data_IF_334133030752
#
_entry.id   IF_334133030752
#
_cell.length_a   1.000
_cell.length_b   1.000
_cell.length_c   1.000
_cell.angle_alpha   90.00
_cell.angle_beta   90.00
_cell.angle_gamma   90.00
#
_symmetry.space_group_name_H-M   'P 1'
#
loop_
_entity.id
_entity.type
_entity.pdbx_description
1 polymer ?
#
# COMPACT_ATOMS: atom_id res chain seq x y z
N UNK A 1 41.56 1.43 23.87
CA UNK A 1 40.48 0.55 23.28
C UNK A 1 39.39 0.36 23.69
N UNK A 2 39.07 0.85 24.62
CA UNK A 2 37.35 1.35 25.16
C UNK A 2 36.12 1.95 24.55
N UNK A 3 37.22 2.96 23.33
CA UNK A 3 36.19 3.61 22.58
C UNK A 3 35.89 2.71 21.30
N UNK A 4 36.90 1.60 21.14
CA UNK A 4 36.31 1.11 19.85
C UNK A 4 34.88 -0.38 20.19
N UNK A 5 34.66 -0.09 21.84
CA UNK A 5 33.71 -1.06 22.22
C UNK A 5 32.33 -0.55 22.02
N UNK A 6 32.86 0.80 22.62
CA UNK A 6 31.35 1.43 23.04
C UNK A 6 30.68 1.79 21.31
N UNK A 7 31.60 2.68 20.75
CA UNK A 7 30.82 2.55 19.29
C UNK A 7 30.45 1.17 18.47
N UNK A 8 30.87 -0.13 19.04
CA UNK A 8 30.57 -0.70 18.35
C UNK A 8 29.29 -1.79 19.29
N UNK A 9 29.20 -1.24 20.24
CA UNK A 9 27.77 -1.67 21.12
C UNK A 9 26.68 -0.73 20.40
N UNK A 10 26.75 0.80 20.45
CA UNK A 10 25.80 1.66 19.52
C UNK A 10 25.52 1.34 18.66
N UNK A 11 26.19 1.02 17.55
CA UNK A 11 26.29 0.89 15.94
C UNK A 11 25.17 -0.79 16.17
N UNK A 12 25.27 -2.12 17.09
CA UNK A 12 24.93 -2.72 16.96
C UNK A 12 23.08 -2.57 17.50
N UNK A 13 23.15 -1.58 18.92
CA UNK A 13 21.87 -1.13 19.29
C UNK A 13 21.11 0.02 18.51
N UNK A 14 21.49 0.39 16.87
CA UNK A 14 21.25 1.07 16.15
C UNK A 14 20.58 -0.08 15.16
N UNK A 15 21.44 -0.79 14.35
CA UNK A 15 20.93 -1.84 13.75
C UNK A 15 19.87 -2.44 14.11
N UNK A 16 19.94 -3.04 15.20
CA UNK A 16 18.70 -3.29 16.62
C UNK A 16 17.22 -2.81 15.70
N UNK A 17 17.57 -1.67 16.42
CA UNK A 17 16.74 -0.60 16.04
C UNK A 17 15.82 -0.46 14.57
N UNK A 18 16.54 -0.55 13.56
CA UNK A 18 16.55 -0.41 12.28
C UNK A 18 15.80 -1.53 11.71
N UNK A 19 16.50 -2.10 12.29
CA UNK A 19 15.48 -4.03 11.72
C UNK A 19 14.39 -4.19 12.29
N UNK A 20 14.03 -3.59 13.43
CA UNK A 20 12.89 -3.84 14.25
C UNK A 20 11.89 -3.32 13.73
N UNK A 21 12.29 -1.75 13.02
CA UNK A 21 11.04 -0.40 13.04
C UNK A 21 10.88 -0.70 11.46
N UNK A 22 12.04 -0.97 10.51
CA UNK A 22 12.34 -1.88 9.06
C UNK A 22 10.63 -3.13 9.19
N UNK A 23 11.01 -3.89 10.33
CA UNK A 23 10.38 -5.13 10.33
C UNK A 23 8.86 -4.58 10.80
N UNK A 24 8.30 -3.75 11.58
CA UNK A 24 7.16 -2.98 11.92
C UNK A 24 6.76 -2.30 10.42
N UNK A 25 7.56 -1.56 10.27
CA UNK A 25 6.64 -0.75 9.04
C UNK A 25 6.68 -1.46 7.86
N UNK A 26 7.36 -2.67 7.21
CA UNK A 26 7.23 -3.65 6.16
C UNK A 26 6.12 -4.10 6.47
N UNK A 27 5.68 -4.85 7.95
CA UNK A 27 4.07 -5.30 8.17
C UNK A 27 3.54 -5.06 8.30
N UNK A 28 3.45 -3.62 8.62
CA UNK A 28 2.34 -2.15 8.38
C UNK A 28 2.05 -2.13 6.95
N UNK A 29 2.63 -2.13 6.02
CA UNK A 29 2.66 -1.82 4.36
C UNK A 29 2.45 -3.35 4.18
N UNK A 30 2.56 -4.18 4.64
CA UNK A 30 2.22 -6.11 4.14
C UNK A 30 0.89 -6.06 4.92
N UNK A 31 0.23 -5.53 5.41
CA UNK A 31 -1.31 -5.62 6.56
C UNK A 31 -2.35 -4.80 5.23
N UNK A 32 -1.68 -3.35 5.32
CA UNK A 32 -2.48 -2.14 4.36
C UNK A 32 -2.72 -3.20 2.91
N UNK A 33 -1.86 -3.41 1.99
CA UNK A 33 -1.72 -4.05 1.06
C UNK A 33 -2.53 -5.27 0.72
N UNK A 34 -2.49 -6.34 1.95
CA UNK A 34 -3.48 -7.50 1.72
C UNK A 34 -2.57 -8.56 1.12
N UNK A 35 -1.04 -8.25 1.04
CA UNK A 35 -0.34 -9.14 1.19
C UNK A 35 -0.41 -10.08 1.58
N UNK A 36 -0.52 -10.31 2.91
CA UNK A 36 -0.67 -10.88 3.90
C UNK A 36 -1.61 -12.19 3.57
N UNK A 37 -2.78 -11.77 3.42
CA UNK A 37 -4.32 -12.68 2.69
C UNK A 37 -3.71 -13.51 1.77
N UNK A 38 -3.88 -13.06 0.52
CA UNK A 38 -3.57 -13.04 -0.81
C UNK A 38 -1.98 -14.33 -1.37
N UNK A 39 -1.17 -13.53 -0.71
CA UNK A 39 0.56 -13.89 -0.81
C UNK A 39 1.38 -13.92 0.02
N UNK A 40 0.89 -15.39 1.17
CA UNK A 40 1.86 -15.48 2.48
C UNK A 40 3.00 -14.78 2.20
N UNK A 41 3.33 -16.76 1.62
CA UNK A 41 4.92 -16.63 0.59
C UNK A 41 5.49 -14.80 0.59
N UNK A 42 5.21 -14.48 -0.32
CA UNK A 42 5.64 -12.66 -0.81
C UNK A 42 5.69 -11.92 0.15
N UNK A 43 4.71 -12.12 1.14
CA UNK A 43 4.52 -11.12 2.75
C UNK A 43 6.10 -11.35 3.65
N UNK A 44 5.82 -12.86 3.56
CA UNK A 44 7.04 -12.71 4.66
C UNK A 44 8.22 -12.55 3.98
N UNK A 45 8.79 -12.76 2.74
CA UNK A 45 9.76 -12.70 1.73
C UNK A 45 9.90 -11.15 1.74
N UNK A 46 9.04 -10.11 1.82
CA UNK A 46 9.06 -8.63 1.78
C UNK A 46 10.17 -8.49 2.90
N UNK A 47 9.17 -8.80 4.49
CA UNK A 47 9.54 -8.29 5.94
C UNK A 47 11.00 -9.09 6.23
N UNK A 48 11.28 -10.14 5.74
CA UNK A 48 12.71 -10.92 5.75
C UNK A 48 13.39 -9.76 4.99
N UNK A 49 13.48 -9.53 4.14
CA UNK A 49 14.26 -8.71 3.12
C UNK A 49 14.00 -7.17 3.61
N UNK A 50 13.46 -6.47 4.33
CA UNK A 50 13.51 -5.48 4.65
C UNK A 50 14.49 -5.47 6.06
N UNK A 51 14.22 -6.30 6.87
CA UNK A 51 14.57 -6.49 7.78
C UNK A 51 16.64 -6.65 8.07
N UNK A 52 16.78 -7.35 6.77
CA UNK A 52 18.03 -7.63 6.14
C UNK A 52 18.75 -6.55 5.90
N UNK A 53 17.51 -5.62 4.70
CA UNK A 53 18.40 -4.82 4.20
C UNK A 53 18.66 -3.12 5.48
N UNK A 54 17.67 -3.35 6.14
CA UNK A 54 17.66 -2.41 7.45
C UNK A 54 18.84 -2.50 8.01
N UNK A 55 19.54 -3.99 8.87
CA UNK A 55 20.28 -4.34 8.92
C UNK A 55 21.51 -4.13 8.55
N UNK A 56 21.37 -4.64 7.41
CA UNK A 56 22.82 -4.95 6.28
C UNK A 56 23.20 -3.87 5.91
N UNK A 57 22.19 -1.99 6.01
CA UNK A 57 23.30 -0.79 5.58
C UNK A 57 23.24 -0.06 6.76
N UNK A 58 22.22 -0.45 7.92
CA UNK A 58 22.13 0.59 9.08
C UNK A 58 24.04 0.15 10.02
N UNK A 59 24.25 -1.34 9.99
CA UNK A 59 25.48 -1.27 10.92
C UNK A 59 26.58 -0.81 10.20
N UNK A 60 27.11 -0.83 9.00
CA UNK A 60 28.31 -0.25 8.34
C UNK A 60 28.10 1.13 7.85
N UNK A 61 26.70 1.58 7.89
CA UNK A 61 26.94 3.17 7.81
C UNK A 61 26.71 3.85 9.23
N UNK A 62 26.22 3.56 10.47
CA UNK A 62 26.15 3.70 11.43
C UNK A 62 27.70 3.52 12.15
N UNK A 63 28.99 2.30 11.72
CA UNK A 63 29.90 2.05 12.50
C UNK A 63 30.91 2.66 11.69
N UNK A 64 30.44 3.57 10.44
CA UNK A 64 31.21 4.66 9.18
C UNK A 64 31.32 5.96 9.97
N UNK A 65 29.78 6.28 10.21
CA UNK A 65 29.40 7.58 10.89
C UNK A 65 29.91 8.08 12.56
N UNK A 66 30.07 6.98 12.81
CA UNK A 66 30.64 6.96 14.65
C UNK A 66 32.17 6.88 14.21
N UNK A 67 32.75 6.41 13.30
CA UNK A 67 34.26 6.42 13.60
C UNK A 67 34.96 7.86 12.71
N UNK A 68 33.89 8.09 12.10
CA UNK A 68 34.17 9.62 11.21
C UNK A 68 34.04 11.05 11.67
N UNK A 69 32.95 10.97 12.56
CA UNK A 69 32.46 12.15 13.23
C UNK A 69 31.98 12.17 14.58
N UNK A 70 32.60 11.45 15.16
CA UNK A 70 32.87 11.30 16.86
C UNK A 70 31.26 11.30 17.36
N UNK A 71 30.30 10.50 16.53
CA UNK A 71 28.96 10.85 16.73
C UNK A 71 28.07 10.73 18.09
N UNK A 72 27.94 11.68 18.93
CA UNK A 72 27.13 11.93 20.11
C UNK A 72 26.16 10.93 19.99
N UNK A 73 25.38 11.05 21.47
CA UNK A 73 24.22 9.77 21.81
C UNK A 73 22.74 10.95 21.09
N UNK A 74 22.77 12.21 21.08
CA UNK A 74 22.07 13.21 20.75
C UNK A 74 21.85 12.20 18.60
N UNK A 75 23.06 12.12 17.84
CA UNK A 75 22.66 11.59 16.79
C UNK A 75 22.03 10.13 16.85
N UNK A 76 21.99 9.38 17.37
CA UNK A 76 20.99 8.21 17.84
C UNK A 76 19.82 8.37 17.58
N UNK A 77 19.87 9.44 18.65
CA UNK A 77 18.02 9.91 19.14
C UNK A 77 16.96 10.38 17.67
N UNK A 78 18.25 11.66 16.91
CA UNK A 78 17.66 11.96 15.57
C UNK A 78 17.76 10.73 14.84
N UNK A 79 18.45 9.95 14.34
CA UNK A 79 18.25 8.65 13.62
C UNK A 79 16.83 7.97 13.50
N UNK A 80 16.67 7.51 15.53
CA UNK A 80 15.71 7.10 15.70
C UNK A 80 14.08 7.72 15.17
N UNK A 81 14.41 9.07 15.51
CA UNK A 81 12.90 9.62 15.04
C UNK A 81 12.30 9.71 13.52
N UNK A 82 13.98 10.00 13.10
CA UNK A 82 13.88 9.94 11.26
C UNK A 82 13.27 8.40 11.36
N UNK A 83 13.54 7.74 11.74
CA UNK A 83 13.28 5.80 11.12
C UNK A 83 12.11 5.97 11.89
N UNK A 84 11.52 6.48 12.69
CA UNK A 84 10.03 6.51 13.23
C UNK A 84 8.87 7.12 12.45
N UNK A 85 9.49 8.17 12.03
CA UNK A 85 8.78 9.20 11.00
C UNK A 85 8.38 8.44 9.81
N UNK A 86 9.59 7.92 9.51
CA UNK A 86 9.51 6.75 7.68
C UNK A 86 8.54 5.66 8.19
N UNK A 87 8.82 5.22 8.97
CA UNK A 87 7.71 4.04 9.25
C UNK A 87 6.40 4.67 9.86
N UNK A 88 6.13 5.49 10.34
CA UNK A 88 4.53 6.38 10.14
C UNK A 88 3.96 6.81 8.80
N UNK A 89 4.70 6.98 7.60
CA UNK A 89 4.67 7.25 6.59
C UNK A 89 4.15 5.86 5.74
N UNK A 90 4.67 5.23 6.01
CA UNK A 90 4.27 3.68 5.46
C UNK A 90 2.79 3.57 4.66
N UNK A 91 2.13 3.60 5.71
CA UNK A 91 0.53 3.39 5.53
C UNK A 91 0.38 4.39 4.07
N UNK A 92 0.71 5.46 3.81
CA UNK A 92 0.32 6.32 3.00
C UNK A 92 1.30 5.84 1.68
N UNK A 93 2.57 5.23 1.76
CA UNK A 93 3.08 4.67 0.90
C UNK A 93 2.49 3.98 0.19
N UNK A 94 2.06 2.86 1.06
CA UNK A 94 1.17 1.94 0.58
C UNK A 94 -0.43 1.72 -0.39
N UNK A 95 -0.86 3.18 0.56
CA UNK A 95 -2.07 3.58 0.03
C UNK A 95 -1.49 4.34 -1.74
N UNK A 96 -0.16 4.43 -2.23
CA UNK A 96 -0.18 4.94 -3.26
C UNK A 96 0.82 3.57 -4.10
N UNK A 97 0.95 2.55 -3.74
CA UNK A 97 1.27 1.39 -4.44
C UNK A 97 0.09 0.09 -4.75
N UNK A 98 -0.39 0.45 -3.31
CA UNK A 98 -1.62 -0.36 -3.41
C UNK A 98 -2.74 0.39 -3.57
N UNK A 99 -3.28 1.34 -4.20
CA UNK A 99 -4.78 2.06 -4.32
C UNK A 99 -6.30 1.35 -3.85
N UNK A 100 -6.49 2.25 -3.32
CA UNK A 100 -8.33 2.08 -3.16
C UNK A 100 -8.88 1.17 -4.21
N UNK A 101 -10.11 0.52 -4.21
CA UNK A 101 -10.66 0.66 -4.95
C UNK A 101 -11.39 1.57 -6.12
N UNK A 102 -11.89 2.36 -5.42
CA UNK A 102 -11.98 3.44 -5.88
C UNK A 102 -11.13 4.02 -6.51
N UNK A 103 -10.03 4.28 -5.78
CA UNK A 103 -8.77 5.11 -6.96
C UNK A 103 -8.57 4.42 -8.05
N UNK A 104 -8.41 3.08 -7.82
CA UNK A 104 -8.15 2.42 -8.69
C UNK A 104 -9.83 2.62 -9.92
N UNK A 105 -10.97 2.27 -9.61
CA UNK A 105 -11.95 2.49 -10.42
C UNK A 105 -11.58 3.87 -11.36
N UNK A 106 -10.75 5.08 -10.62
CA UNK A 106 -10.54 6.02 -11.28
C UNK A 106 -9.51 6.46 -12.44
N UNK A 107 -8.31 5.80 -11.81
CA UNK A 107 -7.06 5.63 -11.72
C UNK A 107 -6.58 4.67 -13.41
N UNK A 108 -7.02 3.49 -13.23
CA UNK A 108 -7.26 2.68 -13.67
C UNK A 108 -6.96 3.14 -15.09
N UNK A 109 -5.92 3.17 -15.99
CA UNK A 109 -5.42 3.18 -17.66
C UNK A 109 -6.40 2.22 -18.51
N UNK A 110 -7.72 2.16 -19.15
CA UNK A 110 -8.40 1.27 -19.93
C UNK A 110 -9.29 1.05 -18.31
N UNK A 111 -9.53 1.49 -17.74
CA UNK A 111 -10.12 0.72 -16.38
C UNK A 111 -11.92 1.39 -16.20
N UNK A 112 -12.32 0.83 -15.96
CA UNK A 112 -14.45 0.65 -15.90
C UNK A 112 -14.19 2.52 -15.84
N UNK A 113 -13.94 2.73 -14.41
CA UNK A 113 -14.10 4.71 -14.21
C UNK A 113 -13.69 5.44 -15.29
N UNK A 114 -12.74 5.23 -15.95
CA UNK A 114 -12.51 6.30 -17.18
C UNK A 114 -12.90 6.11 -18.20
N UNK A 115 -13.48 4.74 -18.71
CA UNK A 115 -14.15 4.33 -19.94
C UNK A 115 -15.92 5.09 -19.42
N UNK A 116 -16.04 4.99 -18.04
CA UNK A 116 -17.19 5.28 -17.83
C UNK A 116 -17.87 6.74 -17.67
N UNK A 117 -16.56 7.44 -18.04
CA UNK A 117 -16.66 8.80 -17.50
C UNK A 117 -17.79 9.55 -18.23
N UNK A 118 -18.65 9.18 -18.82
CA UNK A 118 -19.59 10.15 -19.45
C UNK A 118 -20.90 8.48 -19.10
N UNK A 119 -21.08 8.18 -19.32
CA UNK A 119 -22.10 7.35 -18.47
C UNK A 119 -22.66 7.23 -17.24
N UNK A 120 -24.26 6.76 -16.81
CA UNK A 120 -24.41 6.33 -15.96
C UNK A 120 -23.96 5.82 -14.40
N UNK A 121 -23.26 5.20 -15.01
CA UNK A 121 -21.90 4.61 -13.89
C UNK A 121 -20.57 5.76 -13.93
N UNK A 122 -20.74 6.68 -14.07
CA UNK A 122 -19.56 7.91 -13.90
C UNK A 122 -19.20 7.96 -12.41
N UNK A 123 -18.02 8.28 -12.19
CA UNK A 123 -18.03 8.51 -10.56
C UNK A 123 -18.02 9.66 -10.12
N UNK A 124 -18.60 10.14 -8.88
CA UNK A 124 -18.33 11.56 -8.84
C UNK A 124 -17.41 12.18 -9.02
N UNK A 125 -15.81 12.25 -8.96
CA UNK A 125 -15.50 13.42 -9.41
C UNK A 125 -15.88 13.97 -11.32
N UNK A 126 -16.28 13.16 -11.56
CA UNK A 126 -16.72 13.32 -13.98
C UNK A 126 -17.93 13.90 -12.88
N UNK A 127 -18.72 13.46 -12.26
CA UNK A 127 -20.39 13.51 -12.44
C UNK A 127 -21.04 13.25 -10.93
N UNK A 128 -20.82 14.38 -10.29
CA UNK A 128 -21.43 14.27 -8.73
C UNK A 128 -22.84 13.34 -9.01
N UNK A 129 -22.74 12.64 -8.07
CA UNK A 129 -23.90 12.00 -8.06
C UNK A 129 -24.87 10.75 -9.67
N UNK A 130 -23.87 10.40 -10.30
CA UNK A 130 -24.05 9.59 -11.36
C UNK A 130 -24.90 8.00 -10.41
N UNK A 131 -23.80 7.58 -9.72
CA UNK A 131 -23.80 6.23 -9.32
C UNK A 131 -23.47 6.14 -7.41
N UNK A 132 -24.33 5.46 -7.11
CA UNK A 132 -23.64 5.29 -5.72
C UNK A 132 -22.83 4.04 -5.70
N UNK A 133 -21.58 3.71 -5.13
CA UNK A 133 -21.18 2.79 -5.40
C UNK A 133 -21.20 2.01 -3.90
N UNK A 134 -21.01 0.57 -3.67
CA UNK A 134 -21.00 0.04 -2.51
C UNK A 134 -20.17 -1.14 -2.31
N UNK A 135 -19.93 -1.58 -1.50
CA UNK A 135 -18.27 -2.93 -0.88
C UNK A 135 -19.71 -4.00 -0.71
N UNK A 136 -19.89 -5.02 -1.22
CA UNK A 136 -20.52 -6.14 -0.34
C UNK A 136 -19.39 -6.86 0.05
N UNK A 137 -20.17 -6.68 2.09
CA UNK A 137 -19.58 -7.67 3.24
C UNK A 137 -19.50 -9.14 3.02
N UNK A 138 -20.55 -9.43 1.92
CA UNK A 138 -20.53 -10.71 2.20
C UNK A 138 -19.69 -11.55 0.93
N UNK A 139 -19.37 -10.32 0.08
CA UNK A 139 -18.02 -11.07 -1.08
C UNK A 139 -17.07 -10.27 -1.26
N UNK A 140 -15.85 -10.20 -0.29
CA UNK A 140 -14.80 -9.50 -0.05
C UNK A 140 -13.91 -9.29 -1.04
N UNK A 141 -14.22 -8.18 -2.08
CA UNK A 141 -13.51 -8.03 -3.11
C UNK A 141 -14.72 -7.52 -4.82
N UNK A 142 -15.31 -7.47 -4.37
CA UNK A 142 -16.74 -6.96 -5.19
C UNK A 142 -17.32 -5.50 -4.96
N UNK A 143 -17.30 -4.83 -5.86
CA UNK A 143 -17.81 -3.62 -5.93
C UNK A 143 -19.50 -3.60 -6.30
N UNK A 144 -19.95 -2.74 -6.20
CA UNK A 144 -21.34 -2.63 -7.22
C UNK A 144 -21.28 -1.19 -7.71
N UNK A 145 -21.36 -0.78 -8.71
CA UNK A 145 -21.77 0.80 -9.15
C UNK A 145 -23.36 0.67 -9.47
N UNK A 146 -24.14 1.92 -8.35
CA UNK A 146 -25.58 1.46 -8.52
C UNK A 146 -25.55 2.77 -9.37
N UNK A 147 -26.30 3.08 -10.61
CA UNK A 147 -26.81 4.18 -11.33
C UNK A 147 -27.74 4.87 -10.23
N UNK A 148 -28.25 6.23 -10.28
CA UNK A 148 -29.13 6.86 -8.98
C UNK A 148 -30.24 6.67 -10.60
N UNK A 149 -30.10 6.29 -11.69
CA UNK A 149 -31.48 6.19 -12.61
C UNK A 149 -31.57 4.95 -12.68
N UNK A 150 -32.64 4.43 -12.11
CA UNK A 150 -33.23 3.31 -11.66
C UNK A 150 -33.67 2.55 -12.65
N UNK A 151 -33.69 2.90 -14.07
CA UNK A 151 -33.77 2.01 -15.29
C UNK A 151 -32.81 1.67 -15.89
N UNK A 152 -31.34 1.89 -15.25
CA UNK A 152 -30.05 1.40 -16.25
C UNK A 152 -29.44 0.12 -14.73
N UNK A 153 -29.23 -1.17 -15.24
CA UNK A 153 -28.78 -2.24 -14.17
C UNK A 153 -27.73 -2.01 -13.80
N UNK A 154 -26.81 -2.24 -12.22
CA UNK A 154 -25.93 -2.37 -11.69
C UNK A 154 -25.32 -3.17 -11.99
N UNK A 155 -23.55 -2.22 -12.27
CA UNK A 155 -22.55 -2.39 -12.42
C UNK A 155 -21.93 -3.13 -11.78
N UNK A 156 -21.20 -4.46 -11.61
CA UNK A 156 -20.68 -5.65 -10.63
C UNK A 156 -18.99 -5.54 -11.24
N UNK A 157 -18.37 -5.40 -10.59
CA UNK A 157 -17.15 -5.48 -10.50
C UNK A 157 -16.42 -5.89 -9.41
N UNK A 158 -15.39 -6.82 -9.77
CA UNK A 158 -14.44 -8.27 -9.34
C UNK A 158 -13.10 -7.28 -9.12
N UNK A 159 -12.64 -8.11 -7.71
CA UNK A 159 -10.97 -7.74 -7.50
C UNK A 159 -10.92 -6.21 -7.41
N UNK A 160 -11.93 -5.50 -6.57
CA UNK A 160 -12.00 -4.30 -5.91
C UNK A 160 -11.91 -4.71 -4.13
N UNK A 161 -10.61 -4.56 -4.20
CA UNK A 161 -9.92 -4.96 -2.75
C UNK A 161 -9.19 -4.02 -2.41
N UNK A 162 -9.08 -3.54 -1.21
CA UNK A 162 -8.42 -2.62 -0.99
C UNK A 162 -6.53 -3.16 -0.68
N UNK A 163 -6.21 -2.25 -1.79
CA UNK A 163 -4.99 -2.75 -2.54
C UNK A 163 -4.83 -4.05 -2.96
N UNK A 164 -6.13 -4.20 -3.93
CA UNK A 164 -5.83 -5.68 -4.72
C UNK A 164 -4.88 -5.32 -6.20
N UNK A 165 -4.06 -5.77 -6.43
CA UNK A 165 -3.31 -5.59 -7.62
C UNK A 165 -3.63 -6.25 -8.87
N UNK A 166 -4.86 -7.01 -9.09
CA UNK A 166 -5.51 -7.18 -9.79
C UNK A 166 -6.85 -6.28 -10.57
N UNK A 167 -6.41 -6.42 -11.93
CA UNK A 167 -7.59 -5.09 -12.85
C UNK A 167 -8.99 -4.95 -12.23
N UNK A 168 -10.28 -4.03 -12.35
CA UNK A 168 -10.93 -4.44 -11.85
C UNK A 168 -11.79 -4.67 -13.41
N UNK A 169 -12.35 -5.99 -13.34
CA UNK A 169 -13.22 -6.93 -14.56
C UNK A 169 -14.89 -7.05 -13.91
N UNK A 170 -15.45 -7.04 -15.00
CA UNK A 170 -16.80 -7.55 -14.97
C UNK A 170 -17.38 -9.10 -14.07
N UNK A 171 -17.70 -9.10 -12.71
CA UNK A 171 -18.15 -10.14 -11.74
C UNK A 171 -18.88 -11.26 -12.38
N UNK A 172 -19.79 -10.58 -13.12
CA UNK A 172 -20.87 -11.11 -13.65
C UNK A 172 -21.30 -11.07 -15.86
N UNK A 173 -22.17 -11.65 -16.46
CA UNK A 173 -22.05 -11.72 -17.70
C UNK A 173 -22.87 -10.46 -18.02
N UNK A 174 -23.76 -10.07 -17.46
CA UNK A 174 -24.59 -8.58 -17.29
C UNK A 174 -23.53 -7.19 -17.15
N UNK A 175 -22.90 -7.57 -16.22
CA UNK A 175 -21.77 -6.30 -16.03
C UNK A 175 -20.65 -6.30 -17.24
N UNK A 176 -20.44 -7.67 -17.91
CA UNK A 176 -19.97 -7.52 -19.02
C UNK A 176 -20.27 -7.37 -20.41
N UNK A 177 -21.62 -7.32 -20.77
CA UNK A 177 -22.32 -6.93 -21.85
C UNK A 177 -22.42 -5.29 -21.36
N UNK A 178 -22.93 -4.56 -20.39
CA UNK A 178 -22.93 -3.09 -19.68
C UNK A 178 -21.04 -2.60 -20.57
N UNK A 179 -19.87 -3.38 -19.96
CA UNK A 179 -18.60 -2.96 -20.30
C UNK A 179 -18.36 -3.00 -21.79
N UNK A 180 -18.73 -3.69 -22.32
CA UNK A 180 -19.25 -4.11 -23.65
C UNK A 180 -19.86 -3.01 -24.50
N UNK A 181 -21.17 -2.37 -23.91
CA UNK A 181 -21.55 -1.40 -24.60
C UNK A 181 -21.27 -0.19 -24.80
N UNK A 182 -20.69 0.23 -23.98
CA UNK A 182 -19.65 1.18 -23.89
C UNK A 182 -18.15 1.12 -24.18
N UNK A 183 -17.95 0.28 -25.41
CA UNK A 183 -16.50 0.15 -25.55
C UNK A 183 -15.19 -0.32 -24.64
N UNK A 184 -15.59 -0.40 -23.37
CA UNK A 184 -14.93 -1.35 -22.13
C UNK A 184 -14.94 -2.54 -22.73
#
# INVERSE_FOLDING_TARGET
MLENEESTMLAASLTGAAALLAGVGSFSFVLASQLWHDHRVAATAVQAAAALLAAGVTFPLARWLLRRFNARWWHVAVALAGMLALTAAAPSASAYVFPEPMDRYHRELGGPGKCLNLSPYASDDAFPRAAQVTYTRQAPGRMTVTPLDRSVPPLVLDHARRGGTKHLTAADPGSAEILRSYGC
#
